data_IF_239885140834
#
_entry.id   IF_239885140834
#
_cell.length_a   1.000
_cell.length_b   1.000
_cell.length_c   1.000
_cell.angle_alpha   90.00
_cell.angle_beta   90.00
_cell.angle_gamma   90.00
#
_symmetry.space_group_name_H-M   'P 1'
#
loop_
_entity.id
_entity.type
_entity.pdbx_description
1 polymer ?
#
# COMPACT_ATOMS: atom_id res chain seq x y z
N UNK A 1 -8.33 -14.29 -3.71
CA UNK A 1 -9.56 -12.73 -3.14
C UNK A 1 -9.44 -11.88 -4.22
N UNK A 2 -10.91 -11.43 -5.04
CA UNK A 2 -10.58 -10.45 -5.64
C UNK A 2 -10.77 -8.93 -5.40
N UNK A 3 -9.83 -7.79 -5.58
CA UNK A 3 -9.44 -6.49 -5.25
C UNK A 3 -9.39 -5.70 -6.55
N UNK A 4 -10.86 -4.74 -6.47
CA UNK A 4 -10.64 -3.82 -7.49
C UNK A 4 -10.13 -2.83 -7.06
N UNK A 5 -9.07 -1.73 -7.66
CA UNK A 5 -8.28 -1.11 -7.08
C UNK A 5 -9.35 0.35 -7.38
N UNK A 6 -10.31 0.55 -7.99
CA UNK A 6 -10.91 1.39 -8.13
C UNK A 6 -12.00 2.15 -7.30
N UNK A 7 -12.32 0.96 -6.83
CA UNK A 7 -13.07 1.48 -5.17
C UNK A 7 -12.40 2.15 -4.30
N UNK A 8 -11.16 2.43 -4.38
CA UNK A 8 -10.18 2.85 -2.97
C UNK A 8 -10.60 4.13 -3.42
N UNK A 9 -11.25 4.81 -4.99
CA UNK A 9 -11.39 6.10 -5.16
C UNK A 9 -12.80 6.97 -4.54
N UNK A 10 -13.29 6.13 -3.53
CA UNK A 10 -14.25 6.69 -3.10
C UNK A 10 -14.22 6.23 -1.50
N UNK A 11 -13.03 5.66 -1.16
CA UNK A 11 -12.63 5.45 0.02
C UNK A 11 -11.84 6.64 1.03
N UNK A 12 -12.48 7.69 2.23
CA UNK A 12 -12.09 8.54 2.55
C UNK A 12 -10.57 8.70 2.75
N UNK A 13 -9.84 9.97 2.46
CA UNK A 13 -7.84 9.91 2.48
C UNK A 13 -7.78 9.23 4.15
N UNK A 14 -8.53 9.21 5.54
CA UNK A 14 -8.05 8.70 6.56
C UNK A 14 -8.14 7.22 6.90
N UNK A 15 -8.82 6.92 5.82
CA UNK A 15 -9.07 5.34 6.08
C UNK A 15 -7.94 4.73 4.96
N UNK A 16 -8.25 5.36 3.98
CA UNK A 16 -6.72 5.10 2.81
C UNK A 16 -5.42 4.93 4.16
N UNK A 17 -4.84 6.08 4.52
CA UNK A 17 -3.59 5.81 5.29
C UNK A 17 -3.92 5.30 6.96
N UNK A 18 -5.12 4.73 6.86
CA UNK A 18 -5.07 3.33 8.35
C UNK A 18 -4.58 2.27 7.55
N UNK A 19 -5.30 2.52 6.48
CA UNK A 19 -5.00 1.05 6.07
C UNK A 19 -3.13 0.64 5.39
N UNK A 20 -2.62 1.66 5.09
CA UNK A 20 -1.26 1.94 5.00
C UNK A 20 -0.03 1.61 6.07
N UNK A 21 -0.93 1.95 7.74
CA UNK A 21 -0.30 1.44 8.46
C UNK A 21 0.32 0.13 9.05
N UNK A 22 -0.93 -0.93 8.00
CA UNK A 22 -0.37 -2.73 7.49
C UNK A 22 0.48 -2.56 6.88
N UNK A 23 0.61 -1.97 5.69
CA UNK A 23 1.67 -2.17 4.41
C UNK A 23 3.02 -2.10 5.14
N UNK A 24 3.40 -0.51 6.03
CA UNK A 24 3.84 0.09 6.34
C UNK A 24 4.68 -1.61 7.53
N UNK A 25 3.88 -2.04 7.94
CA UNK A 25 4.14 -3.31 9.32
C UNK A 25 4.95 -4.66 8.32
N UNK A 26 4.06 -5.14 7.57
CA UNK A 26 5.11 -6.37 6.78
C UNK A 26 6.62 -5.81 6.11
N UNK A 27 6.47 -4.54 6.29
CA UNK A 27 8.31 -3.97 5.41
C UNK A 27 9.10 -4.23 6.63
N UNK A 28 8.27 -3.11 7.97
CA UNK A 28 9.27 -3.77 8.75
C UNK A 28 9.56 -4.75 9.66
N UNK A 29 8.76 -5.90 9.72
CA UNK A 29 8.91 -7.48 10.06
C UNK A 29 9.39 -8.20 9.43
N UNK A 30 9.26 -8.19 7.93
CA UNK A 30 9.60 -8.98 7.11
C UNK A 30 10.38 -8.93 5.90
N UNK A 31 10.15 -7.52 5.75
CA UNK A 31 10.44 -7.24 4.07
C UNK A 31 11.44 -5.41 4.16
N UNK A 32 12.40 -5.81 4.30
CA UNK A 32 13.26 -4.76 4.20
C UNK A 32 13.45 -3.93 2.99
N UNK A 33 13.33 -4.67 1.37
CA UNK A 33 13.61 -4.13 0.35
C UNK A 33 11.81 -3.54 -0.16
N UNK A 34 11.13 -3.47 0.51
CA UNK A 34 9.80 -3.24 0.49
C UNK A 34 9.36 -2.24 1.07
N UNK A 35 10.00 -2.02 2.69
CA UNK A 35 10.00 -0.45 3.10
C UNK A 35 10.65 0.12 2.63
N UNK A 36 11.93 0.21 1.77
CA UNK A 36 12.49 0.80 1.27
C UNK A 36 11.86 1.75 0.28
N UNK A 37 11.30 0.75 -0.62
CA UNK A 37 10.15 0.96 -1.43
C UNK A 37 9.56 1.63 -1.12
N UNK A 38 8.70 1.82 0.33
CA UNK A 38 7.84 2.54 0.44
C UNK A 38 7.84 3.50 0.96
N UNK A 39 9.07 4.22 1.46
CA UNK A 39 9.74 5.12 1.76
C UNK A 39 9.98 6.16 0.66
N UNK A 40 10.31 5.45 -0.64
CA UNK A 40 10.35 6.37 -1.69
C UNK A 40 9.10 6.53 -2.28
N UNK A 41 8.06 5.95 -2.33
CA UNK A 41 6.59 5.71 -3.08
C UNK A 41 5.30 6.39 -1.88
N UNK A 42 5.65 6.65 -0.99
CA UNK A 42 4.57 7.26 0.31
C UNK A 42 3.68 8.18 -0.78
N UNK A 43 4.36 9.02 -0.75
CA UNK A 43 3.93 10.26 -1.84
C UNK A 43 2.71 9.54 -3.07
N UNK A 44 3.09 9.16 -4.00
CA UNK A 44 2.52 8.01 -4.89
C UNK A 44 1.17 7.38 -4.11
N UNK A 45 1.36 6.73 -3.57
CA UNK A 45 0.63 6.04 -2.60
C UNK A 45 -0.69 6.62 -2.15
N UNK A 46 -0.17 8.10 -1.31
CA UNK A 46 -1.14 8.85 -0.83
C UNK A 46 -1.99 9.57 -1.97
N UNK A 47 -1.48 9.97 -2.77
CA UNK A 47 -1.98 10.28 -4.02
C UNK A 47 -2.56 9.52 -4.88
N UNK A 48 -2.91 7.97 -4.70
CA UNK A 48 -3.63 7.09 -5.15
C UNK A 48 -3.23 6.74 -6.58
N UNK A 49 -1.94 6.81 -6.74
CA UNK A 49 -1.27 6.50 -7.99
C UNK A 49 -1.14 4.98 -8.13
N UNK A 50 -2.38 4.55 -9.34
CA UNK A 50 -2.72 3.34 -9.45
C UNK A 50 -1.54 1.71 -9.49
N UNK A 51 -0.33 2.62 -10.10
CA UNK A 51 0.70 1.49 -9.81
C UNK A 51 1.44 1.26 -8.63
N UNK A 52 1.64 2.08 -8.14
CA UNK A 52 1.75 2.13 -6.39
C UNK A 52 0.62 1.46 -5.67
N UNK A 53 -0.12 2.00 -5.67
CA UNK A 53 -1.42 1.10 -4.77
C UNK A 53 -1.65 -0.88 -5.73
N UNK A 54 -1.77 -0.75 -6.47
CA UNK A 54 -0.86 -2.16 -7.03
C UNK A 54 0.00 -2.90 -6.71
N UNK A 55 1.25 -2.38 -6.92
CA UNK A 55 2.56 -3.08 -6.49
C UNK A 55 2.46 -3.33 -4.72
N UNK A 56 1.66 -2.19 -3.99
CA UNK A 56 2.10 -2.09 -2.31
C UNK A 56 1.06 -3.27 -2.22
N UNK A 57 -0.57 -3.45 -2.41
CA UNK A 57 -1.21 -4.05 -2.31
C UNK A 57 -0.80 -5.47 -2.52
N UNK A 58 -0.69 -6.20 -4.32
CA UNK A 58 0.40 -7.36 -4.36
C UNK A 58 1.40 -8.26 -3.19
N UNK A 59 2.46 -6.93 -3.08
CA UNK A 59 3.33 -6.93 -2.32
C UNK A 59 2.61 -7.70 -0.46
N UNK A 60 1.97 -6.90 -0.01
CA UNK A 60 1.40 -7.10 1.18
C UNK A 60 0.52 -8.18 1.18
N UNK A 61 0.09 -8.90 0.20
CA UNK A 61 -0.57 -9.99 0.35
C UNK A 61 0.35 -11.17 -0.16
N UNK A 62 1.92 -10.52 -0.88
CA UNK A 62 2.78 -12.11 -0.92
C UNK A 62 3.66 -12.23 0.51
N UNK A 63 3.04 -11.02 1.66
CA UNK A 63 3.60 -11.03 3.47
C UNK A 63 2.89 -11.75 3.70
N UNK A 64 1.57 -11.75 3.51
CA UNK A 64 0.53 -12.02 4.77
C UNK A 64 0.70 -13.35 4.75
#
# INVERSE_FOLDING_TARGET
>A
VLIDTDTLNTLPDRELASGFAEVIKYGLIRDAEFFEWQEKNIQALMARDPDALAYAIKRSCENK
#
